data_IF_520700475631
#
_entry.id   IF_520700475631
#
_cell.length_a   1.000
_cell.length_b   1.000
_cell.length_c   1.000
_cell.angle_alpha   90.00
_cell.angle_beta   90.00
_cell.angle_gamma   90.00
#
_symmetry.space_group_name_H-M   'P 1'
#
loop_
_entity.id
_entity.type
_entity.pdbx_description
1 polymer ?
#
# COMPACT_ATOMS: atom_id res chain seq x y z
N UNK A 1 3.39 15.76 34.04
CA UNK A 1 3.46 15.50 32.46
C UNK A 1 2.47 14.65 31.69
N UNK A 2 2.59 14.17 30.24
CA UNK A 2 1.94 14.11 29.49
C UNK A 2 2.32 11.93 29.30
N UNK A 3 1.58 11.56 29.00
CA UNK A 3 1.99 10.00 28.63
C UNK A 3 2.15 10.49 26.95
N UNK A 4 3.10 9.67 26.30
CA UNK A 4 3.53 9.60 25.07
C UNK A 4 4.01 8.36 24.58
N UNK A 5 3.97 7.33 23.42
CA UNK A 5 3.90 5.75 22.65
C UNK A 5 4.71 6.38 21.16
N UNK A 6 5.22 5.32 21.19
CA UNK A 6 5.24 5.34 19.46
C UNK A 6 4.45 4.00 19.30
N UNK A 7 3.86 4.39 18.54
CA UNK A 7 2.42 4.02 17.39
C UNK A 7 2.60 3.12 16.49
N UNK A 8 2.32 2.24 15.83
CA UNK A 8 1.50 1.98 14.56
C UNK A 8 3.04 1.08 13.75
N UNK A 9 3.18 1.44 12.90
CA UNK A 9 3.90 0.48 11.98
C UNK A 9 5.01 0.69 12.65
N UNK A 10 5.75 1.44 13.06
CA UNK A 10 7.33 1.14 14.08
C UNK A 10 6.86 0.11 14.68
N UNK A 11 5.90 -0.14 15.74
CA UNK A 11 5.92 -1.00 16.42
C UNK A 11 5.74 -1.81 16.06
N UNK A 12 4.86 -2.51 15.14
CA UNK A 12 4.58 -3.74 14.37
C UNK A 12 6.03 -3.73 13.48
N UNK A 13 7.14 -3.18 12.66
CA UNK A 13 8.04 -3.53 12.29
C UNK A 13 9.11 -3.95 13.60
N UNK A 14 9.61 -3.25 14.39
CA UNK A 14 10.35 -3.93 15.60
C UNK A 14 10.20 -5.07 16.30
N UNK A 15 8.85 -5.56 16.62
CA UNK A 15 8.16 -6.64 16.49
C UNK A 15 8.56 -7.85 15.60
N UNK A 16 8.74 -7.46 14.80
CA UNK A 16 8.73 -8.06 13.27
C UNK A 16 10.01 -8.36 13.28
N UNK A 17 11.29 -7.96 13.75
CA UNK A 17 12.70 -7.73 13.66
C UNK A 17 13.25 -6.71 12.77
N UNK A 18 12.05 -5.68 12.05
CA UNK A 18 12.37 -4.98 10.83
C UNK A 18 13.05 -3.71 11.14
N UNK A 19 13.88 -2.93 10.64
CA UNK A 19 14.06 -1.39 11.22
C UNK A 19 12.61 -0.63 10.47
N UNK A 20 12.02 0.24 11.45
CA UNK A 20 11.08 0.63 11.14
C UNK A 20 11.46 2.26 9.93
N UNK A 21 11.28 2.61 8.72
CA UNK A 21 11.34 3.49 8.13
C UNK A 21 11.65 5.23 8.71
N UNK A 22 9.97 4.99 10.08
CA UNK A 22 9.58 6.39 10.49
C UNK A 22 9.20 5.98 11.61
N UNK A 23 9.06 7.03 12.85
CA UNK A 23 8.42 6.82 14.16
C UNK A 23 7.67 8.05 14.54
N UNK A 24 6.01 7.02 14.23
CA UNK A 24 5.19 7.87 14.59
C UNK A 24 4.85 7.97 16.23
N UNK A 25 4.46 8.89 16.67
CA UNK A 25 4.47 9.05 18.37
C UNK A 25 2.81 9.62 18.56
N UNK A 26 2.09 9.30 19.48
CA UNK A 26 1.16 9.55 20.66
C UNK A 26 1.13 9.88 21.87
N UNK A 27 0.20 10.75 21.64
CA UNK A 27 0.60 11.48 23.37
C UNK A 27 -1.36 12.03 23.85
N UNK A 28 -1.01 12.17 25.11
CA UNK A 28 -2.16 12.79 25.56
C UNK A 28 -2.19 14.14 25.86
N UNK A 29 -1.03 14.61 25.38
CA UNK A 29 -0.64 16.31 25.32
C UNK A 29 -1.57 16.64 24.00
N UNK A 30 -2.18 18.18 24.11
CA UNK A 30 -2.46 19.10 23.28
C UNK A 30 -1.67 19.46 22.17
N UNK A 31 -1.57 19.75 21.13
CA UNK A 31 -0.51 20.11 20.06
C UNK A 31 -0.13 21.72 20.56
N UNK A 32 -0.46 22.10 21.54
CA UNK A 32 0.31 23.57 21.97
C UNK A 32 1.29 23.06 23.46
N UNK A 33 0.58 21.80 23.66
CA UNK A 33 1.55 21.66 25.28
C UNK A 33 2.84 20.33 24.29
N UNK A 34 2.39 20.02 23.48
CA UNK A 34 3.55 19.49 22.65
C UNK A 34 4.83 20.64 22.19
N UNK A 35 4.15 21.24 21.38
CA UNK A 35 4.80 22.57 20.85
C UNK A 35 6.03 23.23 22.47
N UNK A 36 5.00 23.57 23.55
CA UNK A 36 5.59 24.32 24.52
C UNK A 36 6.60 22.97 25.57
N UNK A 37 6.36 21.58 25.38
CA UNK A 37 7.40 21.31 25.99
C UNK A 37 8.84 20.99 24.85
N UNK A 38 8.68 21.35 23.77
CA UNK A 38 9.52 21.47 22.35
C UNK A 38 10.16 23.06 22.43
N UNK A 39 9.73 23.78 23.09
CA UNK A 39 9.84 24.92 22.73
C UNK A 39 11.21 25.46 22.01
N UNK A 40 12.88 24.78 22.35
CA UNK A 40 14.27 24.91 21.97
C UNK A 40 14.00 24.01 20.99
N UNK A 41 13.41 23.71 20.39
CA UNK A 41 13.52 22.39 19.05
C UNK A 41 12.81 23.40 18.22
N UNK A 42 13.18 22.76 16.71
CA UNK A 42 12.30 23.43 15.42
C UNK A 42 11.21 22.27 15.37
N UNK A 43 9.96 23.64 15.62
CA UNK A 43 8.38 22.38 15.24
C UNK A 43 7.78 23.10 13.90
N UNK A 44 6.78 22.03 13.51
CA UNK A 44 6.34 22.24 11.92
C UNK A 44 4.96 22.00 12.04
N UNK A 45 3.96 22.92 12.36
CA UNK A 45 2.59 22.77 12.47
C UNK A 45 1.54 22.54 12.11
N UNK A 46 2.23 21.92 10.54
CA UNK A 46 1.77 21.34 9.32
C UNK A 46 0.09 20.50 9.47
N UNK A 47 -0.20 20.04 10.90
CA UNK A 47 -0.92 19.41 11.13
C UNK A 47 -2.04 19.50 12.42
N UNK A 48 -1.82 20.30 12.99
CA UNK A 48 -2.23 21.30 14.23
C UNK A 48 -3.61 20.40 14.35
N UNK A 49 -4.51 20.98 13.08
CA UNK A 49 -6.24 21.35 12.87
C UNK A 49 -6.13 19.22 13.42
N UNK A 50 -5.68 18.37 13.06
CA UNK A 50 -6.24 17.21 13.45
C UNK A 50 -4.70 16.45 14.34
N UNK A 51 -4.48 17.12 15.15
CA UNK A 51 -3.82 16.66 17.11
C UNK A 51 -2.31 16.90 16.30
N UNK A 52 -1.72 17.33 15.36
CA UNK A 52 -0.17 16.43 14.69
C UNK A 52 0.92 17.57 15.07
N UNK A 53 1.58 17.40 15.37
CA UNK A 53 2.86 18.17 15.28
C UNK A 53 4.35 17.67 15.16
N UNK A 54 4.89 18.08 13.56
CA UNK A 54 5.77 17.14 13.58
C UNK A 54 7.13 18.25 14.53
N UNK A 55 7.82 17.71 15.27
CA UNK A 55 9.33 17.64 16.09
C UNK A 55 10.34 17.62 15.52
N UNK A 56 11.04 18.04 14.88
CA UNK A 56 12.76 17.78 14.39
C UNK A 56 13.62 17.90 15.47
N UNK A 57 14.21 16.67 15.68
CA UNK A 57 14.98 16.43 16.71
C UNK A 57 16.27 15.57 16.11
N UNK A 58 17.71 16.41 16.08
CA UNK A 58 19.16 16.35 15.74
C UNK A 58 18.48 15.82 14.38
N UNK A 59 17.59 16.64 13.72
CA UNK A 59 17.69 16.80 12.05
C UNK A 59 16.78 15.59 11.87
N UNK A 60 16.19 15.04 12.71
CA UNK A 60 15.06 13.94 12.45
C UNK A 60 13.84 14.35 12.51
N UNK A 61 12.71 14.70 11.77
CA UNK A 61 11.00 14.59 11.89
C UNK A 61 10.39 13.29 12.61
N UNK A 62 9.98 13.86 14.19
CA UNK A 62 9.30 13.18 14.46
C UNK A 62 7.43 13.66 14.55
N UNK A 63 6.48 12.67 14.02
CA UNK A 63 5.56 13.22 14.11
C UNK A 63 4.31 12.70 15.62
N UNK A 64 4.50 13.92 16.18
CA UNK A 64 3.53 13.84 17.58
C UNK A 64 2.46 13.93 17.41
N UNK A 65 1.38 12.99 17.49
CA UNK A 65 -0.14 12.98 17.58
C UNK A 65 -0.94 13.54 18.70
N UNK A 66 -1.92 14.27 18.93
CA UNK A 66 -2.63 13.93 20.69
C UNK A 66 -3.39 13.00 20.16
N UNK A 67 -3.77 11.94 20.97
CA UNK A 67 -4.94 10.74 21.52
C UNK A 67 -6.10 11.91 21.00
N UNK A 68 -7.04 11.23 19.41
CA UNK A 68 -8.03 11.26 19.28
C UNK A 68 -9.29 10.41 18.92
N UNK A 69 -10.60 10.87 19.39
CA UNK A 69 -11.86 10.24 19.26
C UNK A 69 -12.19 10.85 17.45
N UNK A 70 -12.62 9.75 16.47
CA UNK A 70 -13.01 10.06 15.25
C UNK A 70 -14.32 10.35 15.51
N UNK A 71 -14.97 11.57 14.98
CA UNK A 71 -16.60 11.55 15.29
C UNK A 71 -17.08 10.46 14.08
N UNK A 72 -18.51 10.50 13.44
CA UNK A 72 -19.42 10.20 12.13
C UNK A 72 -18.40 10.64 11.13
N UNK A 73 -18.31 9.59 10.63
CA UNK A 73 -18.11 9.92 8.73
C UNK A 73 -18.95 10.09 7.90
N UNK A 74 -19.55 11.24 7.01
CA UNK A 74 -20.24 10.94 5.75
C UNK A 74 -19.69 11.06 4.89
N UNK A 75 -18.60 11.35 4.21
CA UNK A 75 -17.74 11.43 3.17
C UNK A 75 -16.26 9.98 2.93
N UNK A 76 -17.08 8.49 3.89
CA UNK A 76 -16.04 7.76 3.79
C UNK A 76 -14.58 7.93 3.62
N UNK A 77 -14.10 9.34 4.00
CA UNK A 77 -12.98 9.69 4.26
C UNK A 77 -12.25 10.32 5.63
N UNK A 78 -12.62 11.17 5.93
CA UNK A 78 -12.72 12.00 7.20
C UNK A 78 -13.61 11.96 8.16
N UNK A 79 -13.25 11.90 9.09
CA UNK A 79 -14.57 12.38 10.70
C UNK A 79 -14.96 13.35 10.18
N UNK A 80 -16.15 13.79 10.78
CA UNK A 80 -16.82 15.29 10.38
C UNK A 80 -16.51 16.04 11.67
N UNK A 81 -16.11 15.78 12.99
CA UNK A 81 -15.41 16.12 13.84
C UNK A 81 -14.19 15.20 14.18
N UNK A 82 -13.13 15.92 15.05
CA UNK A 82 -12.05 15.23 15.89
C UNK A 82 -12.36 15.59 17.27
N UNK A 83 -12.28 14.70 17.93
CA UNK A 83 -12.53 15.20 19.42
C UNK A 83 -11.16 15.01 19.90
N UNK A 84 -10.01 15.40 20.73
CA UNK A 84 -9.11 15.08 21.28
C UNK A 84 -9.51 14.35 22.43
N UNK A 85 -8.79 13.26 23.25
CA UNK A 85 -8.84 12.59 24.18
C UNK A 85 -7.61 12.31 24.92
N UNK A 86 -7.74 11.80 26.27
CA UNK A 86 -7.08 11.47 26.95
C UNK A 86 -6.40 9.76 27.36
N UNK A 87 -7.21 9.31 26.52
CA UNK A 87 -7.37 7.78 26.67
C UNK A 87 -6.33 7.35 25.09
N UNK A 88 -5.18 6.52 25.44
CA UNK A 88 -4.76 6.04 24.45
C UNK A 88 -5.75 4.93 23.40
N UNK A 89 -6.89 4.32 24.22
CA UNK A 89 -7.81 3.15 23.88
C UNK A 89 -8.41 3.89 22.62
N UNK A 90 -8.42 5.04 22.74
CA UNK A 90 -9.36 5.89 22.17
C UNK A 90 -9.04 6.03 20.65
N UNK A 91 -7.65 6.47 20.70
CA UNK A 91 -6.76 6.57 19.35
C UNK A 91 -6.42 5.24 18.81
N UNK A 92 -6.43 4.40 19.78
CA UNK A 92 -5.87 2.68 19.23
C UNK A 92 -7.39 2.16 18.12
N UNK A 93 -8.79 2.57 18.47
CA UNK A 93 -9.48 1.94 18.09
C UNK A 93 -10.23 2.53 16.76
N UNK A 94 -9.67 3.48 16.64
CA UNK A 94 -9.55 4.04 15.01
C UNK A 94 -8.85 4.03 14.06
N UNK A 95 -7.75 2.60 14.55
CA UNK A 95 -6.76 2.83 13.65
C UNK A 95 -7.22 1.33 12.63
N UNK A 96 -6.18 1.20 11.66
CA UNK A 96 -6.83 0.16 10.17
C UNK A 96 -6.95 -1.22 10.83
N UNK A 97 -5.98 -1.60 11.08
CA UNK A 97 -5.84 -3.09 11.25
C UNK A 97 -5.10 -3.37 13.00
N UNK A 98 -5.42 -4.37 13.57
CA UNK A 98 -4.91 -4.58 15.00
C UNK A 98 -3.64 -4.64 15.02
N UNK A 99 -2.26 -5.02 13.80
CA UNK A 99 -0.75 -5.03 13.71
C UNK A 99 -0.28 -3.92 13.88
N UNK A 100 -1.45 -3.00 13.56
CA UNK A 100 -0.58 -1.12 13.29
C UNK A 100 -1.66 -0.45 14.68
N UNK A 101 -2.86 -1.07 15.57
CA UNK A 101 -3.32 -0.73 16.49
C UNK A 101 -2.44 -1.32 17.61
N UNK A 102 -0.80 -1.05 17.69
CA UNK A 102 -0.01 -1.74 19.11
C UNK A 102 0.72 -0.43 19.63
N UNK A 103 1.08 0.52 20.53
CA UNK A 103 1.80 1.58 21.17
C UNK A 103 2.90 0.87 22.32
N UNK A 104 3.91 1.03 22.01
CA UNK A 104 5.15 1.20 23.07
C UNK A 104 5.46 2.25 23.72
N UNK A 105 6.16 2.27 24.94
CA UNK A 105 6.84 2.84 25.91
C UNK A 105 7.73 2.70 26.43
N UNK A 106 9.21 2.96 26.73
CA UNK A 106 9.93 2.53 27.56
C UNK A 106 9.37 2.04 29.12
N UNK A 107 8.26 2.95 29.57
CA UNK A 107 7.73 3.21 31.30
C UNK A 107 6.79 2.16 31.36
N UNK A 108 6.29 1.65 30.26
CA UNK A 108 4.67 0.67 30.59
C UNK A 108 4.28 -0.20 29.47
N UNK A 109 5.98 -0.04 28.72
CA UNK A 109 5.85 -1.55 28.01
C UNK A 109 4.97 -1.53 27.00
N UNK A 110 4.79 -2.88 26.35
CA UNK A 110 3.85 -2.79 24.88
C UNK A 110 2.23 -2.83 25.44
N UNK A 111 1.58 -2.13 24.54
CA UNK A 111 0.14 -2.19 24.91
C UNK A 111 -0.48 -2.77 23.73
N UNK A 112 -1.40 -3.33 24.04
CA UNK A 112 -1.61 -4.40 22.55
C UNK A 112 -3.22 -4.82 23.08
N UNK A 113 -4.52 -4.18 22.78
CA UNK A 113 -5.61 -3.87 23.09
C UNK A 113 -6.54 -5.32 21.82
N UNK A 114 -5.59 -5.31 20.80
CA UNK A 114 -6.60 -5.65 19.96
C UNK A 114 -5.37 -7.10 19.46
N UNK A 115 -5.35 -7.64 20.16
CA UNK A 115 -4.09 -8.93 19.98
C UNK A 115 -3.51 -8.71 18.43
N UNK A 116 -2.88 -7.68 18.17
CA UNK A 116 -1.87 -6.90 17.00
C UNK A 116 -0.87 -8.39 17.30
N UNK A 117 -0.17 -8.64 18.31
CA UNK A 117 1.21 -9.59 18.41
C UNK A 117 0.73 -10.82 18.37
N UNK A 118 -0.83 -11.68 17.91
CA UNK A 118 -1.30 -12.61 17.72
C UNK A 118 -1.19 -12.27 16.53
N UNK A 119 -1.70 -11.70 16.00
CA UNK A 119 -1.81 -11.67 14.15
C UNK A 119 -0.43 -11.38 13.58
N UNK A 120 0.66 -10.77 14.01
CA UNK A 120 1.83 -10.74 13.66
C UNK A 120 2.40 -12.28 13.83
N UNK A 121 2.04 -12.86 14.75
CA UNK A 121 2.45 -14.36 14.71
C UNK A 121 2.11 -15.15 13.90
N UNK A 122 0.38 -15.38 13.71
CA UNK A 122 -0.29 -15.74 12.88
C UNK A 122 -0.32 -15.60 11.63
N UNK A 123 0.49 -14.37 10.95
CA UNK A 123 0.65 -13.34 9.58
C UNK A 123 -1.13 -13.01 9.05
N UNK A 124 -1.34 -12.60 9.93
CA UNK A 124 -2.59 -12.36 9.44
C UNK A 124 -2.79 -10.34 9.65
N UNK A 125 -3.70 -10.20 8.39
CA UNK A 125 -4.13 -8.52 8.57
C UNK A 125 -5.86 -8.84 8.48
N UNK A 126 -5.87 -8.07 10.04
CA UNK A 126 -7.18 -8.28 10.60
C UNK A 126 -7.58 -6.70 10.73
N UNK A 127 -9.01 -6.39 10.92
CA UNK A 127 -9.33 -5.17 11.24
C UNK A 127 -9.58 -5.00 12.73
N UNK A 128 -9.94 -3.43 12.78
CA UNK A 128 -9.74 -3.46 14.35
C UNK A 128 -11.34 -3.04 14.60
N UNK A 129 -12.21 -3.82 15.46
CA UNK A 129 -13.64 -4.45 15.59
C UNK A 129 -13.55 -4.57 14.59
N UNK A 130 -15.55 -4.46 13.71
CA UNK A 130 -15.86 -4.44 12.84
C UNK A 130 -15.75 -3.83 12.10
N UNK A 131 -15.28 -5.33 10.91
CA UNK A 131 -14.63 -4.51 9.32
C UNK A 131 -15.10 -3.26 8.50
N UNK A 132 -16.67 -4.32 8.19
CA UNK A 132 -17.54 -3.28 7.90
C UNK A 132 -17.60 -1.85 8.18
N UNK A 133 -17.94 -1.50 9.58
CA UNK A 133 -17.45 -0.54 9.88
C UNK A 133 -16.61 0.04 9.40
N UNK A 134 -14.71 -0.28 9.66
CA UNK A 134 -13.77 0.31 9.41
C UNK A 134 -13.69 0.82 7.83
N UNK A 135 -14.36 0.16 6.74
CA UNK A 135 -14.50 0.16 5.62
C UNK A 135 -15.30 1.09 5.06
N UNK A 136 -16.01 1.40 5.68
CA UNK A 136 -17.35 2.35 5.61
C UNK A 136 -16.48 3.98 6.20
N UNK A 137 -15.80 3.92 7.13
CA UNK A 137 -14.92 4.94 8.17
C UNK A 137 -13.91 5.49 6.76
N UNK A 138 -13.19 4.70 6.07
CA UNK A 138 -12.18 5.15 4.93
C UNK A 138 -11.71 3.84 3.81
N UNK A 139 -12.61 4.03 2.94
CA UNK A 139 -12.60 2.82 1.68
C UNK A 139 -11.56 2.61 1.43
N UNK A 140 -10.25 3.19 1.76
CA UNK A 140 -9.13 3.61 1.27
C UNK A 140 -8.81 1.87 1.98
N UNK A 141 -9.36 1.88 3.34
CA UNK A 141 -8.55 0.70 3.90
C UNK A 141 -8.55 -0.80 3.52
N UNK A 142 -9.79 -0.60 2.89
CA UNK A 142 -9.55 -2.05 2.08
C UNK A 142 -7.96 -2.22 0.62
N UNK A 143 -8.32 -1.22 0.24
CA UNK A 143 -6.59 -1.46 -0.29
C UNK A 143 -5.59 -1.56 0.53
N UNK A 144 -5.34 -0.76 1.59
CA UNK A 144 -4.35 -1.01 2.70
C UNK A 144 -4.08 -2.66 3.37
N UNK A 145 -5.69 -3.11 3.09
CA UNK A 145 -5.63 -4.60 3.36
C UNK A 145 -5.27 -5.01 3.01
N UNK A 146 -4.96 -5.19 0.90
CA UNK A 146 -4.19 -5.90 0.13
C UNK A 146 -2.87 -5.37 0.30
N UNK A 147 -2.73 -4.61 0.43
CA UNK A 147 -1.26 -3.82 0.43
C UNK A 147 -0.49 -4.39 1.91
N UNK A 148 -0.89 -4.36 2.98
CA UNK A 148 -0.21 -4.96 3.83
C UNK A 148 -0.11 -6.12 3.85
N UNK A 149 -1.58 -6.92 3.58
CA UNK A 149 -0.55 -8.16 2.98
C UNK A 149 0.12 -8.87 1.91
N UNK A 150 0.42 -7.63 0.64
CA UNK A 150 1.47 -8.40 -0.01
C UNK A 150 2.53 -7.60 0.18
N UNK A 151 2.80 -6.64 1.29
CA UNK A 151 3.91 -6.14 1.75
C UNK A 151 4.98 -7.34 3.25
N UNK A 152 3.67 -7.57 3.96
CA UNK A 152 4.31 -8.66 5.19
C UNK A 152 3.97 -10.37 4.68
N UNK A 153 3.57 -10.31 3.29
CA UNK A 153 3.31 -11.92 2.88
C UNK A 153 2.28 -12.54 3.91
N UNK A 154 1.08 -11.87 4.46
CA UNK A 154 0.34 -12.25 5.16
C UNK A 154 -0.85 -12.04 4.70
N UNK A 155 -2.18 -13.42 5.14
CA UNK A 155 -3.35 -13.40 5.15
C UNK A 155 -4.24 -12.11 5.22
N UNK A 156 -5.16 -12.31 4.64
CA UNK A 156 -6.46 -11.51 5.15
C UNK A 156 -6.95 -11.88 6.13
N UNK A 157 -7.57 -11.76 7.38
CA UNK A 157 -8.34 -12.40 8.06
C UNK A 157 -9.63 -12.47 7.07
N UNK A 158 -10.44 -13.69 7.95
CA UNK A 158 -12.13 -14.11 6.82
C UNK A 158 -12.83 -12.99 6.38
N UNK A 159 -13.17 -12.70 7.76
CA UNK A 159 -13.95 -11.47 8.37
C UNK A 159 -13.59 -9.82 7.44
N UNK A 160 -12.43 -10.02 7.63
CA UNK A 160 -11.98 -8.56 7.11
C UNK A 160 -11.94 -8.75 5.66
N UNK A 161 -11.89 -9.92 5.17
CA UNK A 161 -11.81 -10.07 3.57
C UNK A 161 -13.26 -10.55 2.74
N UNK A 162 -14.24 -10.82 3.61
CA UNK A 162 -15.61 -10.81 3.67
C UNK A 162 -16.11 -9.42 3.48
N UNK A 163 -15.88 -8.93 3.96
CA UNK A 163 -16.06 -7.23 4.21
C UNK A 163 -15.80 -6.34 3.31
N UNK A 164 -14.64 -6.68 2.42
CA UNK A 164 -13.67 -6.25 1.64
C UNK A 164 -14.12 -6.70 -0.13
N UNK A 165 -14.62 -7.82 0.01
CA UNK A 165 -15.29 -8.56 -1.23
C UNK A 165 -17.06 -7.76 -1.31
N UNK A 166 -17.61 -7.86 0.06
CA UNK A 166 -19.05 -6.91 -0.06
C UNK A 166 -18.85 -5.06 -0.42
N UNK A 167 -18.19 -4.55 0.26
CA UNK A 167 -17.75 -3.31 -0.10
C UNK A 167 -17.14 -2.38 -1.28
N UNK A 168 -16.76 -3.83 -2.02
CA UNK A 168 -15.75 -3.56 -3.14
C UNK A 168 -16.22 -1.88 -3.74
N UNK A 169 -17.46 -1.53 -4.31
CA UNK A 169 -18.14 -0.40 -4.86
C UNK A 169 -17.21 0.57 -4.11
N UNK A 170 -17.41 0.42 -2.68
CA UNK A 170 -17.23 1.61 -2.21
C UNK A 170 -15.99 2.07 -2.81
N UNK A 171 -14.73 1.61 -3.08
CA UNK A 171 -13.47 2.47 -3.54
C UNK A 171 -13.70 3.61 -4.60
N UNK A 172 -14.49 3.79 -5.11
CA UNK A 172 -15.19 4.78 -6.32
C UNK A 172 -14.99 6.00 -5.45
N UNK A 173 -15.21 6.13 -4.11
CA UNK A 173 -15.56 7.18 -3.31
C UNK A 173 -14.34 7.56 -3.19
N UNK A 174 -12.99 6.97 -3.21
CA UNK A 174 -12.26 7.29 -2.99
C UNK A 174 -10.86 8.18 -4.00
N UNK A 175 -9.99 9.02 -3.34
CA UNK A 175 -9.20 9.94 -4.43
C UNK A 175 -8.37 8.81 -5.75
N UNK A 176 -8.32 9.24 -6.71
CA UNK A 176 -7.81 8.16 -7.47
C UNK A 176 -6.24 8.02 -7.06
N UNK A 177 -5.58 9.34 -6.44
CA UNK A 177 -4.40 9.08 -6.72
C UNK A 177 -3.93 8.47 -5.42
N UNK A 178 -4.93 8.31 -3.91
CA UNK A 178 -4.80 8.14 -3.12
C UNK A 178 -4.75 5.92 -3.56
N UNK A 179 -5.83 6.01 -4.54
CA UNK A 179 -5.81 4.51 -5.05
C UNK A 179 -4.61 4.24 -5.61
N UNK A 180 -4.22 4.94 -6.37
CA UNK A 180 -2.92 4.49 -6.99
C UNK A 180 -1.52 4.45 -6.37
N UNK A 181 -1.16 4.99 -5.24
CA UNK A 181 -0.37 5.09 -4.41
C UNK A 181 -0.48 3.95 -3.57
N UNK A 182 -2.07 3.15 -2.37
CA UNK A 182 -1.73 1.94 -2.16
C UNK A 182 -1.38 0.92 -3.20
N UNK A 183 -2.22 1.07 -4.25
CA UNK A 183 -1.84 -0.06 -5.15
C UNK A 183 -0.55 -0.01 -5.96
N UNK A 184 0.36 1.27 -5.99
CA UNK A 184 1.73 0.81 -6.27
C UNK A 184 2.55 0.61 -5.28
N UNK A 185 2.17 0.87 -3.87
CA UNK A 185 3.23 0.24 -3.27
C UNK A 185 2.60 -1.13 -3.34
N UNK A 186 1.43 -2.02 -3.37
CA UNK A 186 1.31 -3.50 -3.15
C UNK A 186 2.02 -4.00 -4.55
N UNK A 187 2.15 -3.54 -5.65
CA UNK A 187 2.56 -3.47 -7.00
C UNK A 187 4.11 -4.06 -6.80
N UNK A 188 4.82 -3.38 -5.74
CA UNK A 188 6.17 -3.05 -5.63
C UNK A 188 6.07 -3.87 -4.41
N UNK A 189 5.33 -4.69 -3.59
CA UNK A 189 5.56 -5.99 -2.80
C UNK A 189 6.70 -7.05 -3.29
N UNK A 190 7.32 -7.50 -2.47
CA UNK A 190 8.07 -8.81 -2.84
C UNK A 190 7.03 -10.26 -3.09
N UNK A 191 6.11 -10.17 -2.22
CA UNK A 191 4.90 -11.38 -2.42
C UNK A 191 3.72 -10.83 -2.70
N UNK A 192 3.38 -10.28 -4.07
CA UNK A 192 1.84 -9.51 -4.00
C UNK A 192 1.06 -10.81 -4.13
N UNK A 193 1.57 -11.71 -5.46
CA UNK A 193 0.35 -12.50 -5.27
C UNK A 193 -0.69 -13.36 -5.09
N UNK A 194 -0.44 -13.46 -3.97
CA UNK A 194 -1.39 -14.10 -2.36
C UNK A 194 -2.39 -12.87 -2.14
N UNK A 195 -2.03 -11.97 -2.46
CA UNK A 195 -2.94 -10.49 -1.47
C UNK A 195 -3.65 -10.37 -2.73
N UNK A 196 -2.88 -10.35 -3.84
CA UNK A 196 -4.11 -9.68 -5.38
C UNK A 196 -4.70 -10.44 -5.52
N UNK A 197 -4.27 -11.85 -5.54
CA UNK A 197 -5.68 -13.42 -5.52
C UNK A 197 -6.76 -13.11 -4.49
N UNK A 198 -6.70 -12.59 -3.23
CA UNK A 198 -7.65 -13.03 -2.64
C UNK A 198 -8.30 -11.31 -2.52
N UNK A 199 -7.76 -10.13 -3.02
CA UNK A 199 -8.47 -8.83 -3.75
C UNK A 199 -8.89 -8.76 -4.71
N UNK A 200 -8.50 -9.59 -5.42
CA UNK A 200 -9.23 -9.43 -7.02
C UNK A 200 -10.11 -8.59 -7.49
N UNK A 201 -11.44 -8.66 -7.07
CA UNK A 201 -12.56 -8.19 -7.19
C UNK A 201 -12.15 -6.83 -7.19
N UNK A 202 -11.63 -5.96 -5.71
CA UNK A 202 -10.99 -4.87 -5.42
C UNK A 202 -10.05 -4.25 -6.07
N UNK A 203 -9.34 -4.77 -6.74
CA UNK A 203 -8.13 -4.65 -7.57
C UNK A 203 -8.81 -4.42 -9.13
N UNK A 204 -9.24 -5.19 -9.44
CA UNK A 204 -10.29 -5.09 -10.73
C UNK A 204 -11.37 -4.12 -10.84
N UNK A 205 -11.53 -3.44 -9.70
CA UNK A 205 -12.81 -2.57 -9.58
C UNK A 205 -11.80 -1.24 -9.08
N UNK A 206 -11.32 -0.97 -8.90
CA UNK A 206 -9.95 -0.06 -8.56
C UNK A 206 -9.71 0.44 -10.20
N UNK A 207 -8.94 -0.23 -10.80
CA UNK A 207 -8.50 -0.64 -12.32
C UNK A 207 -9.47 -0.11 -13.27
N UNK A 208 -11.03 -0.06 -13.16
CA UNK A 208 -12.70 0.34 -13.51
C UNK A 208 -12.25 -0.65 -14.81
N UNK A 209 -11.86 -2.04 -13.91
CA UNK A 209 -12.30 -2.88 -15.32
C UNK A 209 -12.79 -4.79 -14.80
N UNK A 210 -14.42 -3.99 -14.44
CA UNK A 210 -15.35 -4.78 -13.56
C UNK A 210 -15.47 -5.71 -14.82
N UNK A 211 -15.05 -6.27 -15.77
CA UNK A 211 -15.41 -7.80 -16.77
C UNK A 211 -14.18 -8.21 -16.54
N UNK A 212 -13.21 -7.77 -16.19
CA UNK A 212 -12.07 -8.74 -15.50
C UNK A 212 -10.76 -8.25 -16.50
N UNK A 213 -9.46 -8.83 -16.19
CA UNK A 213 -7.74 -8.39 -16.91
C UNK A 213 -7.92 -9.85 -17.49
N UNK A 214 -8.05 -9.86 -18.59
CA UNK A 214 -6.75 -11.46 -19.19
C UNK A 214 -5.61 -11.76 -18.88
N UNK A 215 -5.58 -13.12 -18.66
CA UNK A 215 -4.36 -13.25 -17.94
C UNK A 215 -4.06 -12.96 -16.54
N UNK A 216 -5.00 -12.32 -15.91
CA UNK A 216 -4.90 -11.85 -14.18
C UNK A 216 -3.82 -13.20 -13.67
N UNK A 217 -4.45 -13.96 -13.45
CA UNK A 217 -3.80 -14.88 -12.58
C UNK A 217 -2.05 -15.35 -12.95
N UNK A 218 -1.78 -15.24 -14.42
CA UNK A 218 -0.55 -15.17 -14.92
C UNK A 218 0.45 -13.88 -14.74
N UNK A 219 -0.74 -12.55 -14.74
CA UNK A 219 0.20 -11.18 -14.56
C UNK A 219 0.67 -11.28 -13.10
N UNK A 220 -0.29 -11.25 -12.06
CA UNK A 220 0.28 -11.27 -10.36
C UNK A 220 1.40 -12.51 -10.17
N UNK A 221 1.70 -13.77 -10.58
CA UNK A 221 2.78 -14.85 -11.12
C UNK A 221 4.04 -14.18 -11.59
N UNK A 222 3.96 -13.23 -12.31
CA UNK A 222 4.81 -12.58 -13.36
C UNK A 222 5.66 -11.60 -12.85
N UNK A 223 4.71 -11.45 -11.93
CA UNK A 223 5.41 -9.39 -11.80
C UNK A 223 6.64 -9.47 -10.31
N UNK A 224 6.69 -10.68 -9.42
CA UNK A 224 7.78 -10.86 -8.36
C UNK A 224 9.13 -11.55 -9.20
N UNK A 225 9.15 -11.91 -10.65
CA UNK A 225 9.79 -11.98 -11.49
C UNK A 225 10.82 -10.73 -11.97
N UNK A 226 10.20 -9.78 -12.52
CA UNK A 226 10.44 -8.53 -12.47
C UNK A 226 11.43 -8.06 -11.41
N UNK A 227 12.43 -7.10 -11.99
CA UNK A 227 12.73 -6.05 -10.63
C UNK A 227 11.58 -5.05 -10.09
N UNK A 228 12.10 -4.42 -8.68
CA UNK A 228 11.68 -3.33 -8.09
C UNK A 228 11.38 -2.04 -9.17
N UNK A 229 10.84 -2.50 -9.62
CA UNK A 229 10.19 -1.69 -11.05
C UNK A 229 8.80 -1.41 -11.09
N UNK A 230 8.43 0.15 -10.71
CA UNK A 230 6.89 0.55 -10.89
C UNK A 230 6.52 -0.27 -12.56
N UNK A 231 7.42 0.64 -13.45
CA UNK A 231 6.95 0.72 -14.82
C UNK A 231 6.52 -0.63 -15.43
N UNK A 232 7.10 -1.58 -15.01
CA UNK A 232 7.78 -2.85 -14.89
C UNK A 232 7.03 -4.20 -14.26
N UNK A 233 6.51 -3.84 -13.38
CA UNK A 233 5.15 -4.63 -12.30
C UNK A 233 3.88 -4.06 -12.63
N UNK A 234 3.87 -2.65 -13.29
CA UNK A 234 2.32 -2.46 -13.95
C UNK A 234 2.30 -2.70 -15.11
N UNK A 235 3.28 -3.51 -16.24
CA UNK A 235 3.58 -3.87 -17.39
C UNK A 235 3.20 -5.08 -17.59
N UNK A 236 3.27 -5.55 -16.32
CA UNK A 236 3.12 -7.07 -16.10
C UNK A 236 1.50 -7.21 -15.33
N UNK A 237 1.10 -6.62 -14.76
CA UNK A 237 -0.04 -6.42 -14.23
C UNK A 237 -1.53 -6.35 -15.13
N UNK A 238 -0.92 -5.59 -15.89
CA UNK A 238 -1.78 -5.01 -17.12
C UNK A 238 -1.44 -5.33 -18.61
N UNK A 239 -0.76 -6.46 -18.59
CA UNK A 239 -0.01 -6.88 -20.08
C UNK A 239 -1.40 -7.49 -20.85
N UNK A 240 -2.55 -7.82 -19.99
CA UNK A 240 -3.81 -8.32 -20.76
C UNK A 240 -4.69 -7.41 -21.29
N UNK A 241 -4.61 -6.31 -21.13
CA UNK A 241 -5.32 -5.27 -21.53
C UNK A 241 -4.42 -4.73 -22.45
N UNK A 242 -3.36 -5.05 -22.71
CA UNK A 242 -2.87 -4.23 -24.09
C UNK A 242 -2.49 -2.76 -23.78
N UNK A 243 -1.70 -2.13 -24.68
CA UNK A 243 -0.91 -0.82 -24.49
C UNK A 243 -1.66 0.05 -24.42
N UNK A 244 -2.75 -0.21 -24.45
CA UNK A 244 -4.08 1.67 -24.95
C UNK A 244 -4.93 1.28 -23.21
N UNK A 245 -5.77 -0.34 -23.19
CA UNK A 245 -6.31 -0.38 -22.18
C UNK A 245 -5.26 0.10 -20.82
N UNK A 246 -3.70 -0.23 -20.64
CA UNK A 246 -3.29 -0.06 -19.34
C UNK A 246 -2.95 1.65 -19.37
N UNK A 247 -2.82 2.34 -20.88
CA UNK A 247 -2.81 3.78 -20.64
C UNK A 247 -4.27 4.34 -19.64
N UNK A 248 -5.46 3.63 -20.46
CA UNK A 248 -6.40 4.26 -19.79
C UNK A 248 -6.79 4.15 -18.49
N UNK A 249 -5.73 2.58 -18.08
CA UNK A 249 -6.36 2.49 -16.44
C UNK A 249 -5.54 3.29 -15.77
N UNK A 250 -4.19 3.37 -16.45
CA UNK A 250 -3.20 4.16 -15.44
C UNK A 250 -3.20 5.83 -15.17
N UNK A 251 -3.92 6.51 -16.27
CA UNK A 251 -4.39 7.68 -16.76
C UNK A 251 -5.72 8.09 -15.35
N UNK A 252 -6.76 6.89 -15.65
CA UNK A 252 -7.47 7.14 -14.53
C UNK A 252 -7.01 7.06 -13.51
N UNK A 253 -6.56 6.31 -12.95
CA UNK A 253 -5.53 6.38 -11.53
C UNK A 253 -4.17 7.60 -11.03
N UNK A 254 -4.29 8.41 -12.13
CA UNK A 254 -3.39 9.50 -12.37
C UNK A 254 -2.24 9.13 -12.00
N UNK A 255 -1.77 7.65 -12.28
CA UNK A 255 -0.26 7.64 -12.15
C UNK A 255 0.82 8.61 -12.82
N UNK A 256 1.90 8.90 -12.33
CA UNK A 256 2.93 9.38 -13.12
C UNK A 256 3.18 9.12 -14.48
N UNK A 257 3.09 10.50 -15.61
CA UNK A 257 3.48 10.57 -16.72
C UNK A 257 4.75 9.40 -17.34
N UNK A 258 6.24 9.11 -16.47
CA UNK A 258 6.85 8.37 -17.13
C UNK A 258 6.41 6.79 -16.65
N UNK A 259 5.96 6.17 -15.50
CA UNK A 259 4.97 4.75 -15.32
C UNK A 259 4.04 4.65 -16.72
N UNK A 260 3.52 5.61 -16.79
CA UNK A 260 2.49 5.34 -17.89
C UNK A 260 3.22 4.97 -19.47
N UNK A 261 4.31 5.88 -19.54
CA UNK A 261 4.83 6.02 -20.83
C UNK A 261 5.55 4.36 -20.97
N UNK A 262 6.50 4.45 -19.66
CA UNK A 262 7.60 3.00 -19.99
C UNK A 262 5.99 1.97 -19.67
N UNK A 263 5.32 1.65 -18.75
CA UNK A 263 4.27 0.63 -18.80
C UNK A 263 3.78 0.27 -20.49
N UNK A 264 3.46 1.77 -20.56
CA UNK A 264 2.59 1.16 -22.78
C UNK A 264 4.08 0.39 -23.32
N UNK A 265 4.93 1.12 -23.75
CA UNK A 265 5.83 1.00 -24.12
C UNK A 265 6.57 -0.25 -24.21
N UNK A 266 6.45 -0.89 -22.92
CA UNK A 266 6.62 -2.73 -22.65
C UNK A 266 5.84 -3.35 -22.81
N UNK A 267 4.61 -2.63 -22.73
CA UNK A 267 3.29 -3.84 -23.04
C UNK A 267 3.13 -4.03 -24.79
N UNK A 268 3.47 -2.74 -25.38
CA UNK A 268 3.77 -2.98 -26.70
C UNK A 268 4.58 -3.59 -27.86
N UNK A 269 5.92 -3.46 -27.10
CA UNK A 269 6.83 -4.32 -27.93
C UNK A 269 7.65 -5.35 -26.96
N UNK A 270 6.85 -6.27 -25.90
CA UNK A 270 6.88 -7.24 -25.73
C UNK A 270 6.53 -8.66 -26.29
N UNK A 271 6.25 -8.47 -27.68
CA UNK A 271 6.35 -9.84 -28.39
C UNK A 271 6.92 -8.96 -29.51
N UNK A 272 8.10 -8.35 -29.46
CA UNK A 272 8.74 -8.09 -30.65
C UNK A 272 9.87 -9.21 -30.51
N UNK A 273 10.11 -10.16 -31.21
CA UNK A 273 11.18 -10.75 -31.76
C UNK A 273 12.69 -10.25 -32.54
N UNK A 274 12.94 -9.63 -30.99
CA UNK A 274 14.55 -9.30 -31.63
C UNK A 274 15.59 -10.31 -31.69
N UNK A 275 16.02 -10.80 -32.87
CA UNK A 275 17.11 -11.77 -33.08
C UNK A 275 18.38 -11.63 -32.46
N UNK A 276 19.16 -12.40 -31.86
CA UNK A 276 20.69 -12.34 -31.34
C UNK A 276 21.58 -12.05 -31.97
N UNK A 277 21.37 -11.07 -33.26
CA UNK A 277 21.91 -11.01 -34.43
C UNK A 277 22.36 -9.36 -34.34
N UNK A 278 23.61 -9.02 -33.76
CA UNK A 278 24.19 -7.24 -33.76
C UNK A 278 23.34 -6.95 -34.34
N UNK A 279 23.30 -6.69 -35.66
CA UNK A 279 22.49 -5.74 -36.75
C UNK A 279 20.74 -5.89 -36.48
N UNK A 280 20.24 -6.68 -35.82
CA UNK A 280 19.11 -6.77 -35.11
C UNK A 280 18.96 -5.80 -34.51
N UNK A 281 20.11 -6.29 -33.15
CA UNK A 281 19.92 -5.71 -31.99
C UNK A 281 19.98 -3.81 -31.85
N UNK A 282 21.00 -3.79 -32.94
CA UNK A 282 21.51 -2.40 -33.66
C UNK A 282 19.85 -1.64 -34.42
N UNK A 283 19.49 -2.53 -35.08
CA UNK A 283 18.36 -1.96 -35.37
C UNK A 283 16.83 -1.80 -34.41
N UNK A 284 16.77 -2.47 -33.68
CA UNK A 284 15.77 -2.37 -32.33
C UNK A 284 16.26 -1.33 -31.43
N UNK A 285 17.39 -1.29 -31.42
CA UNK A 285 18.07 0.03 -30.48
C UNK A 285 17.61 1.55 -30.76
N UNK A 286 18.06 1.17 -32.63
CA UNK A 286 17.73 2.28 -33.20
C UNK A 286 16.49 3.13 -33.10
N UNK A 287 15.59 2.06 -32.93
CA UNK A 287 13.91 2.12 -33.55
C UNK A 287 13.18 2.79 -31.86
N UNK A 288 13.61 1.98 -30.67
CA UNK A 288 13.16 1.94 -29.96
C UNK A 288 13.78 2.53 -28.71
N UNK A 289 15.11 2.79 -28.75
CA UNK A 289 16.38 3.40 -27.89
C UNK A 289 15.84 1.84 -26.60
N UNK A 290 17.37 2.52 -25.85
CA UNK A 290 17.34 1.01 -24.97
C UNK A 290 16.77 1.03 -23.68
N UNK A 291 16.22 2.34 -23.08
CA UNK A 291 15.10 1.80 -22.21
C UNK A 291 13.89 0.72 -22.35
N UNK A 292 13.32 1.69 -23.30
CA UNK A 292 12.34 1.01 -24.26
C UNK A 292 12.13 -0.71 -24.43
N UNK A 293 13.39 -1.26 -25.27
CA UNK A 293 13.94 -1.92 -25.87
C UNK A 293 14.03 -3.12 -24.46
N UNK A 294 14.71 -2.91 -23.17
CA UNK A 294 15.51 -3.43 -22.30
C UNK A 294 14.14 -3.42 -21.49
N UNK A 295 12.89 -2.90 -21.32
CA UNK A 295 12.10 -3.16 -20.89
C UNK A 295 11.27 -4.05 -21.03
N UNK A 296 11.01 -3.97 -22.61
CA UNK A 296 10.05 -4.90 -23.30
C UNK A 296 10.89 -6.47 -23.63
N UNK A 297 11.80 -6.83 -23.34
CA UNK A 297 12.58 -7.35 -23.29
C UNK A 297 12.84 -8.42 -21.81
N UNK A 298 12.97 -7.42 -20.91
CA UNK A 298 12.87 -7.65 -19.37
C UNK A 298 11.43 -8.07 -18.98
N UNK A 299 9.93 -7.49 -19.84
CA UNK A 299 8.42 -8.07 -19.47
C UNK A 299 8.15 -9.99 -19.76
N UNK A 300 8.69 -9.52 -21.35
CA UNK A 300 8.76 -10.70 -22.08
C UNK A 300 9.40 -12.04 -21.74
N UNK A 301 10.81 -11.69 -21.13
CA UNK A 301 12.07 -12.90 -20.62
C UNK A 301 11.10 -13.16 -19.25
N UNK A 302 10.30 -12.99 -18.14
CA UNK A 302 9.61 -13.04 -16.98
C UNK A 302 8.61 -13.96 -16.99
N UNK A 303 7.64 -13.37 -18.13
CA UNK A 303 6.72 -14.26 -18.57
C UNK A 303 6.91 -15.50 -19.12
N UNK A 304 7.93 -15.89 -20.01
CA UNK A 304 8.31 -17.06 -20.66
C UNK A 304 8.61 -17.78 -19.18
N UNK A 305 8.97 -17.21 -18.53
CA UNK A 305 10.11 -17.73 -17.50
C UNK A 305 8.70 -18.62 -16.54
N UNK A 306 7.77 -17.77 -16.31
CA UNK A 306 6.43 -17.94 -16.12
C UNK A 306 5.70 -18.69 -16.64
N UNK A 307 5.56 -19.07 -18.07
CA UNK A 307 4.81 -20.14 -18.69
C UNK A 307 5.84 -21.44 -18.85
N UNK A 308 7.05 -21.30 -18.67
CA UNK A 308 7.91 -22.50 -18.98
C UNK A 308 7.79 -23.55 -17.20
N UNK A 309 7.72 -22.82 -16.92
CA UNK A 309 7.14 -23.08 -15.03
C UNK A 309 5.90 -24.19 -14.99
N UNK A 310 5.34 -23.29 -15.47
CA UNK A 310 3.75 -23.30 -15.19
C UNK A 310 3.51 -24.69 -15.86
N UNK A 311 4.09 -25.00 -17.17
CA UNK A 311 4.45 -26.25 -18.29
C UNK A 311 5.33 -27.01 -17.31
N UNK A 312 5.78 -27.22 -16.61
CA UNK A 312 6.63 -28.26 -16.09
C UNK A 312 5.90 -28.40 -14.57
N UNK A 313 5.44 -27.50 -14.18
CA UNK A 313 4.34 -28.18 -12.86
C UNK A 313 3.33 -29.01 -13.59
N UNK A 314 2.64 -28.79 -14.78
CA UNK A 314 1.59 -29.39 -15.02
C UNK A 314 2.08 -30.95 -16.28
N UNK A 315 3.66 -31.12 -16.23
CA UNK A 315 3.63 -32.59 -16.80
C UNK A 315 4.37 -33.22 -15.76
#
# INVERSE_FOLDING_TARGET
>A
GYEAYIVGGCVRDELMGRTPGDYDITTSALPEQVEQCFAGERTIPTGIKHGTVTVVLDGMPLEITTYRADGEYTDHRRPDSVSFSTKLGDDLCRRDFTINAMAFSPRRGLVDMYEGRQDIARRTVRCVGEPDRRFDEDALRMLRAVRFAAVLDFDIDRDTLNALINRTGDISYVARERVFAELNKAVLAHHPQKAFRAGKRLVLAALEMPDGLPNYDDAIETMPLLPDDAALRWAALLSGAGADGAKAALTELRAPNSIIGRTCAAIANRTRNVKPEREKVLEALSELGEECLTDALTLAAAQATHAGDAARAAA
#
